data_IF_137046661680
#
_entry.id   IF_137046661680
#
_cell.length_a   1.000
_cell.length_b   1.000
_cell.length_c   1.000
_cell.angle_alpha   90.00
_cell.angle_beta   90.00
_cell.angle_gamma   90.00
#
_symmetry.space_group_name_H-M   'P 1'
#
loop_
_entity.id
_entity.type
_entity.pdbx_description
1 polymer ?
#
# COMPACT_ATOMS: atom_id res chain seq x y z
N UNK A 1 -0.96 -20.85 42.90
CA UNK A 1 -1.36 -19.95 41.52
C UNK A 1 -0.49 -20.81 40.60
N UNK A 2 -1.38 -21.33 39.60
CA UNK A 2 -0.76 -22.26 38.89
C UNK A 2 -0.30 -21.57 37.35
N UNK A 3 1.30 -21.06 37.24
CA UNK A 3 1.21 -20.31 36.04
C UNK A 3 1.38 -21.45 34.78
N UNK A 4 0.43 -20.88 33.46
CA UNK A 4 0.52 -21.77 32.49
C UNK A 4 1.66 -21.42 32.20
N UNK A 5 2.62 -21.98 31.84
CA UNK A 5 3.69 -21.89 30.89
C UNK A 5 3.14 -21.76 29.03
N UNK A 6 3.46 -20.71 28.84
CA UNK A 6 2.96 -20.56 27.29
C UNK A 6 4.48 -21.46 26.82
N UNK A 7 3.91 -22.74 26.28
CA UNK A 7 5.74 -23.09 25.02
C UNK A 7 5.97 -22.27 24.18
N UNK A 8 7.45 -21.63 24.13
CA UNK A 8 8.18 -21.01 23.26
C UNK A 8 8.27 -21.62 21.96
N UNK A 9 7.37 -22.97 21.41
CA UNK A 9 6.54 -22.92 20.38
C UNK A 9 5.79 -22.50 19.73
N UNK A 10 5.00 -21.81 20.79
CA UNK A 10 3.73 -21.80 20.29
C UNK A 10 3.73 -19.79 20.10
N UNK A 11 5.22 -19.63 20.93
CA UNK A 11 5.21 -17.78 20.38
C UNK A 11 5.58 -17.65 19.17
N UNK A 12 6.78 -18.30 18.34
CA UNK A 12 7.29 -18.83 17.30
C UNK A 12 6.09 -18.77 16.28
N UNK A 13 5.44 -19.82 16.32
CA UNK A 13 4.51 -19.67 15.30
C UNK A 13 4.08 -18.54 15.32
N UNK A 14 3.33 -18.03 16.25
CA UNK A 14 2.41 -16.64 16.42
C UNK A 14 2.84 -15.97 15.75
N UNK A 15 4.51 -15.86 15.96
CA UNK A 15 5.35 -14.25 15.21
C UNK A 15 5.39 -15.04 14.09
N UNK A 16 5.49 -16.02 13.42
CA UNK A 16 5.51 -16.13 11.83
C UNK A 16 4.39 -16.41 11.59
N UNK A 17 2.79 -16.41 12.02
CA UNK A 17 2.24 -16.33 11.33
C UNK A 17 1.81 -14.78 10.94
N UNK A 18 2.08 -13.98 11.91
CA UNK A 18 1.90 -12.51 11.40
C UNK A 18 2.77 -12.15 10.51
N UNK A 19 3.89 -12.41 10.58
CA UNK A 19 4.86 -11.89 9.42
C UNK A 19 4.69 -12.28 7.89
N UNK A 20 4.19 -13.72 8.12
CA UNK A 20 3.48 -14.10 7.00
C UNK A 20 2.08 -13.30 6.53
N UNK A 21 1.57 -12.82 7.06
CA UNK A 21 0.34 -12.40 7.39
C UNK A 21 0.52 -10.52 6.86
N UNK A 22 1.46 -10.18 7.24
CA UNK A 22 2.35 -9.08 6.83
C UNK A 22 2.73 -9.09 5.37
N UNK A 23 3.35 -9.77 5.07
CA UNK A 23 3.90 -9.84 3.82
C UNK A 23 2.42 -9.82 2.62
N UNK A 24 2.01 -10.90 2.87
CA UNK A 24 0.75 -10.84 2.05
C UNK A 24 -0.27 -9.70 1.89
N UNK A 25 -0.44 -8.90 3.02
CA UNK A 25 -1.29 -7.58 2.98
C UNK A 25 -0.33 -6.79 2.22
N UNK A 26 0.76 -6.40 2.31
CA UNK A 26 1.84 -5.47 1.71
C UNK A 26 2.08 -5.93 -0.38
N UNK A 27 1.80 -7.06 -0.21
CA UNK A 27 2.10 -7.54 -1.83
C UNK A 27 0.30 -7.31 -2.35
N UNK A 28 -0.69 -7.56 -1.57
CA UNK A 28 -1.85 -7.48 -1.95
C UNK A 28 -1.93 -5.81 -1.98
N UNK A 29 -1.79 -5.07 -1.29
CA UNK A 29 -1.98 -3.72 -1.44
C UNK A 29 -0.81 -3.28 -2.11
N UNK A 30 -0.22 -2.99 -2.29
CA UNK A 30 0.69 -2.62 -3.73
C UNK A 30 -0.22 -3.10 -5.55
N UNK A 31 -0.19 -4.46 -5.25
CA UNK A 31 -1.05 -5.29 -6.44
C UNK A 31 -2.42 -4.13 -6.38
N UNK A 32 -3.07 -3.92 -5.41
CA UNK A 32 -4.20 -4.12 -5.96
C UNK A 32 -4.71 -2.07 -5.92
N UNK A 33 -3.71 -1.05 -5.28
CA UNK A 33 -3.13 -0.06 -5.95
C UNK A 33 -2.84 0.11 -7.06
N UNK A 34 -1.43 -0.75 -7.91
CA UNK A 34 -1.19 -0.67 -8.99
C UNK A 34 -2.12 -0.56 -10.02
N UNK A 35 -3.21 -1.99 -9.46
CA UNK A 35 -4.16 -2.19 -10.57
C UNK A 35 -4.58 -1.18 -10.75
N UNK A 36 -5.54 -0.76 -9.87
CA UNK A 36 -6.50 0.89 -9.81
C UNK A 36 -5.67 2.02 -11.12
N UNK A 37 -4.20 2.17 -10.39
CA UNK A 37 -3.70 3.45 -11.12
C UNK A 37 -3.68 2.86 -12.21
N UNK A 38 -3.11 2.01 -13.14
CA UNK A 38 -3.48 1.17 -14.82
C UNK A 38 -4.43 1.02 -14.93
N UNK A 39 -5.72 0.94 -14.16
CA UNK A 39 -7.03 1.41 -15.25
C UNK A 39 -7.34 2.87 -15.51
N UNK A 40 -6.65 3.60 -14.38
CA UNK A 40 -6.90 5.51 -14.72
C UNK A 40 -5.76 5.63 -15.52
N UNK A 41 -4.71 5.01 -16.23
CA UNK A 41 -3.97 5.04 -17.18
C UNK A 41 -4.51 5.05 -18.86
N UNK A 42 -5.07 3.67 -18.57
CA UNK A 42 -5.52 2.97 -19.58
C UNK A 42 -6.98 3.58 -19.89
N UNK A 43 -7.59 4.84 -19.36
CA UNK A 43 -8.82 4.93 -19.19
C UNK A 43 -8.82 5.90 -20.49
N UNK A 44 -9.91 5.96 -21.35
CA UNK A 44 -10.20 6.74 -22.34
C UNK A 44 -11.16 7.91 -22.46
N UNK A 45 -11.54 7.96 -21.35
CA UNK A 45 -12.09 9.34 -20.72
C UNK A 45 -11.78 9.48 -19.60
N UNK A 46 -11.99 10.96 -19.35
CA UNK A 46 -12.09 11.59 -18.01
C UNK A 46 -13.32 10.81 -17.06
N UNK A 47 -14.23 10.68 -17.56
CA UNK A 47 -15.62 9.89 -17.22
C UNK A 47 -14.95 8.89 -16.43
N UNK A 48 -14.18 7.86 -17.35
CA UNK A 48 -13.66 6.62 -16.71
C UNK A 48 -12.91 6.87 -15.69
N UNK A 49 -12.23 7.99 -15.83
CA UNK A 49 -10.65 7.97 -15.18
C UNK A 49 -11.32 8.47 -13.79
N UNK A 50 -12.51 8.99 -13.47
CA UNK A 50 -12.83 9.62 -12.36
C UNK A 50 -13.28 8.11 -11.60
N UNK A 51 -14.49 7.64 -12.37
CA UNK A 51 -15.02 6.19 -11.69
C UNK A 51 -13.73 5.43 -11.18
N UNK A 52 -12.58 5.14 -12.15
CA UNK A 52 -11.25 4.13 -11.56
C UNK A 52 -10.62 4.87 -10.24
N UNK A 53 -10.97 6.49 -10.20
CA UNK A 53 -10.03 7.10 -9.15
C UNK A 53 -11.04 6.72 -8.03
N UNK A 54 -12.31 6.65 -7.97
CA UNK A 54 -13.08 6.46 -7.10
C UNK A 54 -12.94 5.46 -6.06
N UNK A 55 -13.20 4.22 -7.55
CA UNK A 55 -12.60 2.69 -6.86
C UNK A 55 -11.32 2.63 -6.10
N UNK A 56 -10.40 3.55 -6.67
CA UNK A 56 -8.95 3.19 -5.88
C UNK A 56 -9.13 3.93 -4.34
N UNK A 57 -10.06 5.17 -4.43
CA UNK A 57 -10.14 5.66 -3.22
C UNK A 57 -11.05 4.86 -1.93
N UNK A 58 -12.00 3.62 -2.95
CA UNK A 58 -12.58 3.28 -1.71
C UNK A 58 -11.79 1.96 -1.78
N UNK A 59 -10.71 1.31 -2.39
CA UNK A 59 -9.79 0.37 -2.41
C UNK A 59 -8.50 0.81 -0.95
N UNK A 60 -8.75 1.71 -0.96
CA UNK A 60 -7.16 2.52 -0.34
C UNK A 60 -8.03 2.78 0.87
N UNK A 61 -9.05 2.93 1.37
CA UNK A 61 -9.79 3.07 2.66
C UNK A 61 -10.44 2.06 3.25
N UNK A 62 -10.52 0.98 2.12
CA UNK A 62 -10.99 -0.35 2.90
C UNK A 62 -9.65 -1.22 3.60
N UNK A 63 -8.65 -0.41 3.20
CA UNK A 63 -7.34 -0.83 3.48
C UNK A 63 -6.94 -0.51 4.78
N UNK A 64 -7.65 0.47 5.33
CA UNK A 64 -7.08 1.73 6.09
C UNK A 64 -6.02 0.93 7.42
N UNK A 65 -7.27 0.50 8.00
CA UNK A 65 -6.73 -0.61 9.56
C UNK A 65 -5.59 -1.08 9.31
N UNK A 66 -5.19 -1.99 8.05
CA UNK A 66 -4.10 -2.80 8.47
C UNK A 66 -2.58 -2.33 7.62
N UNK A 67 -3.34 -1.39 6.97
CA UNK A 67 -2.15 0.09 5.97
C UNK A 67 -1.97 1.13 7.38
N UNK A 68 -2.23 1.45 8.00
CA UNK A 68 -1.95 2.11 9.12
C UNK A 68 -1.15 0.91 10.34
N UNK A 69 -1.25 -0.45 10.27
CA UNK A 69 -0.22 -1.25 11.15
C UNK A 69 1.01 -1.20 10.40
N UNK A 70 0.82 -1.28 9.39
CA UNK A 70 1.88 -1.62 8.53
C UNK A 70 2.63 -0.85 7.65
N UNK A 71 2.25 0.41 7.66
CA UNK A 71 3.00 1.67 6.89
C UNK A 71 2.40 2.91 7.04
N UNK A 72 3.71 3.70 7.84
CA UNK A 72 4.23 4.72 8.74
C UNK A 72 2.77 5.57 8.08
N UNK A 73 2.35 6.26 8.97
CA UNK A 73 1.44 7.11 9.20
C UNK A 73 1.10 8.25 7.73
N UNK A 74 2.39 8.92 7.82
CA UNK A 74 2.96 9.91 7.85
C UNK A 74 3.07 10.03 5.40
N UNK A 75 3.38 8.34 5.59
CA UNK A 75 3.47 8.11 3.82
C UNK A 75 1.95 7.50 3.59
N UNK A 76 1.03 7.39 4.14
CA UNK A 76 -0.28 7.20 4.14
C UNK A 76 -0.80 8.21 3.68
N UNK A 77 -0.78 9.25 4.50
CA UNK A 77 -1.02 10.63 4.64
C UNK A 77 -0.68 11.40 3.16
N UNK A 78 0.85 11.41 2.94
CA UNK A 78 1.20 11.43 1.92
C UNK A 78 0.55 11.01 0.64
N UNK A 79 0.01 9.79 0.15
CA UNK A 79 -0.70 8.76 -0.95
C UNK A 79 -1.88 9.64 -0.47
N UNK A 80 -2.72 9.86 0.45
CA UNK A 80 -4.38 10.05 0.58
C UNK A 80 -4.03 11.63 -0.12
N UNK A 81 -3.22 12.63 0.13
CA UNK A 81 -2.96 13.97 -0.33
C UNK A 81 -2.88 14.04 -2.06
N UNK A 82 -2.08 12.92 -2.48
CA UNK A 82 -1.52 12.58 -3.79
C UNK A 82 -3.17 11.96 -4.71
N UNK A 83 -3.87 11.25 -3.98
CA UNK A 83 -5.21 10.73 -4.53
C UNK A 83 -6.01 12.22 -4.49
N UNK A 84 -6.28 12.93 -3.39
CA UNK A 84 -7.24 14.02 -3.34
C UNK A 84 -6.96 14.91 -4.74
N UNK A 85 -4.97 15.20 -5.21
CA UNK A 85 -4.80 15.80 -5.85
C UNK A 85 -5.05 15.68 -7.27
N UNK A 86 -5.27 14.03 -7.80
CA UNK A 86 -5.48 13.08 -8.92
C UNK A 86 -7.25 13.74 -9.06
N UNK A 87 -8.15 13.55 -8.18
CA UNK A 87 -9.41 13.86 -8.13
C UNK A 87 -9.77 15.43 -8.21
N UNK A 88 -8.83 15.99 -7.95
CA UNK A 88 -8.52 17.46 -8.08
C UNK A 88 -8.37 18.24 -10.06
N UNK A 89 -7.20 17.20 -10.22
CA UNK A 89 -7.09 17.86 -11.85
C UNK A 89 -8.07 16.88 -12.95
N UNK A 90 -8.60 15.76 -12.50
CA UNK A 90 -9.44 15.41 -13.23
C UNK A 90 -10.70 15.79 -13.38
N UNK A 91 -11.31 16.75 -12.40
CA UNK A 91 -12.09 17.86 -12.31
C UNK A 91 -11.88 19.03 -13.21
N UNK A 92 -10.29 19.18 -13.19
CA UNK A 92 -9.89 20.56 -14.42
C UNK A 92 -9.32 19.60 -15.80
N UNK A 93 -9.86 18.45 -16.07
CA UNK A 93 -9.34 17.81 -17.14
C UNK A 93 -7.70 17.66 -17.84
N UNK A 94 -6.54 18.11 -16.85
CA UNK A 94 -5.64 18.22 -17.03
C UNK A 94 -4.71 16.89 -17.22
N UNK A 95 -5.00 16.16 -18.68
CA UNK A 95 -4.57 14.62 -18.75
C UNK A 95 -2.77 14.68 -18.19
N UNK A 96 -2.22 15.85 -18.23
CA UNK A 96 -0.80 16.00 -17.99
C UNK A 96 -0.79 15.32 -16.36
N UNK A 97 -1.33 16.59 -15.91
CA UNK A 97 -1.38 16.68 -14.45
C UNK A 97 -2.16 15.64 -13.93
N UNK A 98 -3.13 14.99 -14.68
CA UNK A 98 -3.32 13.41 -14.05
C UNK A 98 -2.73 12.48 -14.74
N UNK A 99 -1.64 12.49 -15.10
CA UNK A 99 -0.63 11.51 -15.83
C UNK A 99 0.51 11.39 -14.96
N UNK A 100 0.66 12.80 -14.55
CA UNK A 100 2.01 12.90 -14.06
C UNK A 100 1.70 12.11 -12.40
N UNK A 101 0.58 12.64 -11.32
CA UNK A 101 0.36 12.09 -10.46
C UNK A 101 -0.35 10.48 -10.24
N UNK A 102 -0.97 9.99 -11.31
CA UNK A 102 -1.07 8.37 -11.43
C UNK A 102 0.42 8.10 -10.99
N UNK A 103 1.71 8.43 -11.77
CA UNK A 103 2.55 7.85 -12.07
C UNK A 103 3.74 7.96 -10.80
N UNK A 104 3.38 9.70 -10.24
CA UNK A 104 3.73 9.52 -8.58
C UNK A 104 3.53 8.74 -7.63
N UNK A 105 2.27 8.37 -7.54
CA UNK A 105 1.56 7.47 -6.70
C UNK A 105 2.13 6.28 -6.81
N UNK A 106 2.29 5.71 -8.34
CA UNK A 106 2.36 4.41 -8.37
C UNK A 106 3.87 4.25 -8.00
N UNK A 107 5.00 5.23 -7.94
CA UNK A 107 6.25 4.87 -7.99
C UNK A 107 6.65 5.22 -6.03
N UNK A 108 5.19 5.45 -5.44
CA UNK A 108 5.47 5.38 -3.92
C UNK A 108 5.17 4.56 -3.76
N UNK A 109 3.92 4.02 -4.41
CA UNK A 109 3.14 2.28 -3.67
C UNK A 109 4.36 1.14 -3.77
N UNK A 110 5.19 1.26 -5.24
CA UNK A 110 6.18 0.48 -5.17
C UNK A 110 7.38 0.64 -4.10
N UNK A 111 7.59 1.78 -4.24
CA UNK A 111 8.90 2.05 -2.91
C UNK A 111 8.19 1.69 -1.38
N UNK A 112 7.18 1.98 -0.72
CA UNK A 112 7.09 1.10 0.23
C UNK A 112 6.65 0.04 0.52
N UNK A 113 6.25 -1.24 -0.67
CA UNK A 113 6.30 -2.23 -0.93
C UNK A 113 7.89 -2.70 -0.79
N UNK A 114 8.50 -2.60 -1.91
CA UNK A 114 10.14 -3.19 -1.43
C UNK A 114 10.70 -2.53 -0.45
N UNK A 115 11.13 -1.40 0.38
CA UNK A 115 11.03 -1.14 1.70
C UNK A 115 10.90 -2.01 2.31
N UNK A 116 9.58 -3.02 2.46
CA UNK A 116 8.94 -3.46 3.46
C UNK A 116 9.44 -4.64 3.25
N UNK A 117 9.70 -5.21 1.63
CA UNK A 117 10.30 -6.74 1.60
C UNK A 117 11.91 -6.15 2.33
N UNK A 118 12.56 -5.30 1.56
CA UNK A 118 14.05 -5.41 2.17
C UNK A 118 14.09 -5.19 3.63
N UNK A 119 13.12 -5.08 4.82
CA UNK A 119 12.89 -5.05 6.21
C UNK A 119 12.46 -6.90 6.25
N UNK A 120 11.69 -7.40 5.95
CA UNK A 120 12.07 -8.81 6.11
C UNK A 120 12.87 -9.90 5.26
N UNK A 121 13.80 -9.12 4.22
CA UNK A 121 14.58 -10.66 3.84
C UNK A 121 16.17 -10.15 4.48
N UNK A 122 16.08 -8.34 5.12
CA UNK A 122 17.23 -8.93 5.99
C UNK A 122 16.75 -7.72 7.37
N UNK A 123 16.64 -8.97 8.32
CA UNK A 123 16.14 -8.37 9.31
C UNK A 123 18.02 -7.91 10.31
N UNK A 124 17.56 -6.64 10.23
CA UNK A 124 18.10 -5.86 11.16
C UNK A 124 19.28 -6.96 12.01
N UNK A 125 20.22 -7.11 11.50
CA UNK A 125 21.20 -8.48 11.98
C UNK A 125 22.07 -9.36 11.15
N UNK A 126 21.38 -9.47 9.50
CA UNK A 126 22.21 -9.78 8.41
C UNK A 126 22.87 -8.90 8.05
N UNK A 127 24.43 -8.91 8.34
CA UNK A 127 25.46 -8.21 7.15
C UNK A 127 26.03 -9.23 6.60
N UNK A 128 25.79 -9.10 4.85
CA UNK A 128 26.43 -10.24 3.90
C UNK A 128 27.57 -9.50 4.25
N UNK A 129 28.81 -9.55 4.83
CA UNK A 129 30.34 -10.17 4.87
C UNK A 129 30.57 -11.27 3.40
#
# INVERSE_FOLDING_TARGET
MKRTMISLGIISVFILGIAIGDLWFMNRYAAGMNEGLDAIAAAESFDEKKMHTAQLEDFFVSQDFWAHRLIPTSRLEELETLLHKLNAYLETEDENEVSATVAEIKARVNLLYSTNLYHWYHPAGFSIE
#
